data_IF_560008000696
#
_entry.id   IF_560008000696
#
_cell.length_a   1.000
_cell.length_b   1.000
_cell.length_c   1.000
_cell.angle_alpha   90.00
_cell.angle_beta   90.00
_cell.angle_gamma   90.00
#
_symmetry.space_group_name_H-M   'P 1'
#
loop_
_entity.id
_entity.type
_entity.pdbx_description
1 polymer ?
#
# COMPACT_ATOMS: atom_id res chain seq x y z
N UNK A 1 -10.33 -20.49 -2.56
CA UNK A 1 -10.06 -19.10 -3.70
C UNK A 1 -9.99 -18.12 -4.27
N UNK A 2 -11.69 -18.15 -4.30
CA UNK A 2 -12.30 -17.18 -5.23
C UNK A 2 -12.56 -15.98 -4.00
N UNK A 3 -13.27 -16.89 -2.96
CA UNK A 3 -13.53 -15.36 -1.25
C UNK A 3 -11.97 -14.84 -0.76
N UNK A 4 -10.96 -15.28 -1.05
CA UNK A 4 -9.56 -14.80 -0.69
C UNK A 4 -9.36 -13.89 -2.13
N UNK A 5 -9.43 -14.44 -3.10
CA UNK A 5 -9.32 -12.92 -4.15
C UNK A 5 -10.35 -11.71 -4.05
N UNK A 6 -11.05 -11.82 -3.80
CA UNK A 6 -12.46 -10.87 -3.80
C UNK A 6 -11.83 -10.09 -1.92
N UNK A 7 -11.25 -10.55 -0.89
CA UNK A 7 -11.28 -10.44 0.13
C UNK A 7 -9.39 -9.49 -0.36
N UNK A 8 -9.15 -9.64 -1.21
CA UNK A 8 -7.43 -9.29 -1.33
C UNK A 8 -8.04 -7.71 -2.32
N UNK A 9 -8.86 -8.00 -3.01
CA UNK A 9 -9.50 -6.79 -4.55
C UNK A 9 -9.92 -6.10 -3.22
N UNK A 10 -11.04 -5.90 -2.56
CA UNK A 10 -11.51 -5.31 -1.51
C UNK A 10 -10.96 -4.46 -0.68
N UNK A 11 -9.83 -5.05 0.24
CA UNK A 11 -8.90 -4.62 1.02
C UNK A 11 -7.88 -3.61 -0.08
N UNK A 12 -7.22 -3.66 -1.08
CA UNK A 12 -6.56 -2.67 -2.08
C UNK A 12 -7.64 -1.64 -2.36
N UNK A 13 -9.12 -1.65 -2.66
CA UNK A 13 -9.78 -1.09 -3.29
C UNK A 13 -10.06 0.13 -2.02
N UNK A 14 -10.39 -0.57 -0.21
CA UNK A 14 -10.64 0.35 0.72
C UNK A 14 -9.67 0.91 0.83
N UNK A 15 -8.01 0.63 1.42
CA UNK A 15 -7.25 0.95 1.49
C UNK A 15 -6.59 1.97 0.61
N UNK A 16 -6.90 1.47 -0.92
CA UNK A 16 -6.48 2.74 -1.84
C UNK A 16 -7.35 3.66 -1.74
N UNK A 17 -8.32 3.85 -1.58
CA UNK A 17 -9.40 4.83 -0.98
C UNK A 17 -9.30 5.87 -0.06
N UNK A 18 -8.54 5.14 0.37
CA UNK A 18 -8.63 5.71 2.35
C UNK A 18 -7.07 6.43 2.28
N UNK A 19 -5.89 6.04 2.02
CA UNK A 19 -4.33 6.30 1.80
C UNK A 19 -4.34 7.37 0.57
N UNK A 20 -5.20 7.11 -0.39
CA UNK A 20 -5.42 8.01 -1.96
C UNK A 20 -5.82 9.30 -1.00
N UNK A 21 -7.37 8.88 -0.26
CA UNK A 21 -7.90 10.86 0.03
C UNK A 21 -7.15 11.40 1.11
N UNK A 22 -6.35 10.50 1.91
CA UNK A 22 -5.96 11.24 2.91
C UNK A 22 -4.38 12.16 2.57
N UNK A 23 -3.83 10.92 1.93
CA UNK A 23 -2.81 11.68 1.05
C UNK A 23 -3.01 13.35 0.46
N UNK A 24 -3.86 12.98 -0.52
CA UNK A 24 -3.99 13.81 -1.31
C UNK A 24 -5.26 15.21 -0.64
N UNK A 25 -5.31 15.04 0.74
CA UNK A 25 -5.93 16.02 1.18
C UNK A 25 -4.68 17.07 2.39
N UNK A 26 -3.68 15.90 2.83
CA UNK A 26 -2.59 16.76 3.34
C UNK A 26 -1.73 17.16 2.19
N UNK A 27 -2.09 16.82 0.93
CA UNK A 27 -1.20 17.68 0.09
C UNK A 27 -1.11 18.91 -0.45
N UNK A 28 -2.89 18.93 -1.01
CA UNK A 28 -3.42 20.34 -0.62
C UNK A 28 -3.80 21.38 0.56
N UNK A 29 -3.48 20.58 1.66
CA UNK A 29 -3.19 21.73 2.82
C UNK A 29 -2.04 22.44 2.74
N UNK A 30 -0.92 21.28 2.16
CA UNK A 30 0.78 22.15 1.72
C UNK A 30 0.92 22.75 0.52
N UNK A 31 0.29 22.93 0.11
CA UNK A 31 0.11 23.24 -1.16
C UNK A 31 1.19 22.55 -2.70
N UNK A 32 0.89 21.48 -2.48
CA UNK A 32 1.54 21.08 -3.54
C UNK A 32 1.03 20.19 -4.82
N UNK A 33 1.32 20.47 -6.06
CA UNK A 33 0.39 20.39 -7.32
C UNK A 33 0.21 19.09 -7.35
N UNK A 34 -0.66 18.53 -8.06
CA UNK A 34 -1.02 16.72 -7.98
C UNK A 34 -0.23 16.76 -9.83
N UNK A 35 0.96 16.77 -10.35
CA UNK A 35 1.79 16.33 -11.31
C UNK A 35 2.19 15.10 -11.10
N UNK A 36 2.28 14.44 -9.91
CA UNK A 36 2.56 13.73 -9.63
C UNK A 36 1.51 12.56 -9.07
N UNK A 37 0.63 12.43 -9.28
CA UNK A 37 -0.37 11.47 -8.49
C UNK A 37 -0.21 9.82 -8.80
N UNK A 38 0.74 9.70 -10.08
CA UNK A 38 0.95 8.43 -10.26
C UNK A 38 1.71 7.77 -9.50
N UNK A 39 2.89 8.34 -9.12
CA UNK A 39 3.79 7.95 -8.51
C UNK A 39 3.50 7.92 -6.93
N UNK A 40 2.80 8.66 -6.57
CA UNK A 40 1.85 8.77 -5.11
C UNK A 40 1.24 7.25 -4.97
N UNK A 41 0.56 7.23 -5.82
CA UNK A 41 -0.65 6.09 -6.35
C UNK A 41 0.59 4.71 -5.78
N UNK A 42 1.47 4.77 -6.94
CA UNK A 42 2.68 3.57 -6.68
C UNK A 42 3.33 3.48 -5.54
N UNK A 43 3.42 4.37 -4.72
CA UNK A 43 4.05 4.54 -3.34
C UNK A 43 2.81 4.08 -2.63
N UNK A 44 1.59 3.91 -3.05
CA UNK A 44 0.32 3.77 -1.92
C UNK A 44 0.11 2.03 -1.99
N UNK A 45 0.44 1.69 -3.42
CA UNK A 45 -0.07 0.24 -3.91
C UNK A 45 1.12 -0.77 -3.35
N UNK A 46 2.05 -0.20 -3.21
CA UNK A 46 3.52 -0.93 -2.47
C UNK A 46 3.24 -0.59 -0.96
N UNK A 47 3.25 0.09 0.05
CA UNK A 47 2.71 0.21 0.85
C UNK A 47 1.76 -0.97 1.32
N UNK A 48 0.01 -0.92 0.78
CA UNK A 48 -0.87 -1.68 0.62
C UNK A 48 -0.21 -3.17 0.62
N UNK A 49 0.42 -3.32 -0.69
CA UNK A 49 1.38 -4.69 -0.53
C UNK A 49 1.75 -5.22 0.32
N UNK A 50 3.09 -4.29 1.15
CA UNK A 50 3.96 -4.32 2.53
C UNK A 50 2.90 -5.00 3.25
N UNK A 51 1.55 -4.24 3.97
CA UNK A 51 0.96 -4.88 5.00
C UNK A 51 0.02 -5.66 5.07
N UNK A 52 -0.70 -5.85 3.55
CA UNK A 52 -1.26 -7.21 3.41
C UNK A 52 -0.23 -8.30 3.86
N UNK A 53 0.67 -8.52 2.65
CA UNK A 53 1.91 -9.76 3.15
C UNK A 53 2.90 -9.83 3.96
N UNK A 54 2.79 -8.90 5.65
CA UNK A 54 2.94 -8.76 6.33
C UNK A 54 1.94 -9.37 7.88
N UNK A 55 0.85 -8.75 7.38
CA UNK A 55 -0.19 -8.51 8.68
C UNK A 55 -1.49 -9.14 7.89
N UNK A 56 -2.04 -8.65 7.36
CA UNK A 56 -3.56 -8.54 6.46
C UNK A 56 -3.78 -10.06 5.75
N UNK A 57 -2.86 -10.93 5.48
CA UNK A 57 -2.81 -12.48 5.14
C UNK A 57 -3.12 -13.36 5.72
N UNK A 58 -2.64 -12.82 6.98
CA UNK A 58 -2.54 -13.64 8.18
C UNK A 58 -3.44 -13.91 9.28
N UNK A 59 -4.79 -12.91 9.22
CA UNK A 59 -5.85 -12.76 9.57
C UNK A 59 -6.98 -13.29 8.53
N UNK A 60 -6.49 -14.10 7.32
CA UNK A 60 -7.53 -15.00 6.69
C UNK A 60 -8.05 -16.34 6.89
N UNK A 61 -8.81 -16.59 6.28
CA UNK A 61 -8.82 -18.14 6.67
C UNK A 61 -8.16 -19.33 5.97
N UNK A 62 -7.77 -18.62 4.66
CA UNK A 62 -6.36 -19.16 3.94
C UNK A 62 -5.58 -20.02 4.63
N UNK A 63 -5.16 -21.27 5.16
CA UNK A 63 -3.83 -21.56 5.88
C UNK A 63 -3.22 -22.36 4.97
N UNK A 64 -3.22 -22.40 3.49
CA UNK A 64 -2.03 -22.87 1.99
C UNK A 64 -0.79 -22.46 2.27
N UNK A 65 0.40 -23.07 0.96
CA UNK A 65 1.95 -22.96 0.89
C UNK A 65 1.75 -21.73 0.74
N UNK A 66 1.43 -20.11 0.18
CA UNK A 66 1.34 -19.00 0.06
C UNK A 66 1.57 -18.32 1.02
N UNK A 67 1.82 -18.36 2.89
CA UNK A 67 1.31 -17.69 3.49
C UNK A 67 2.76 -17.05 4.66
N UNK A 68 3.81 -16.60 3.62
CA UNK A 68 5.22 -16.64 4.45
C UNK A 68 5.21 -14.92 4.85
N UNK A 69 5.46 -14.68 5.28
CA UNK A 69 5.95 -13.47 5.42
C UNK A 69 7.09 -12.89 4.61
N UNK A 70 7.17 -11.62 3.81
CA UNK A 70 8.04 -10.67 3.62
C UNK A 70 9.29 -11.23 4.38
N UNK A 71 10.89 -11.34 4.00
CA UNK A 71 12.00 -11.59 4.70
C UNK A 71 12.26 -9.62 5.12
N UNK A 72 12.47 -9.83 6.45
CA UNK A 72 13.05 -8.37 7.12
C UNK A 72 13.21 -7.65 6.14
N UNK A 73 14.47 -7.44 5.47
CA UNK A 73 15.08 -6.97 4.48
C UNK A 73 14.49 -5.91 3.31
N UNK A 74 13.10 -7.45 3.34
CA UNK A 74 12.45 -7.17 1.69
C UNK A 74 11.30 -5.92 1.98
N UNK A 75 10.86 -6.61 3.42
CA UNK A 75 9.68 -5.52 4.24
C UNK A 75 10.40 -4.13 4.39
N UNK A 76 11.21 -3.93 4.80
CA UNK A 76 12.33 -2.66 5.26
C UNK A 76 12.14 -1.86 4.02
N UNK A 77 12.99 -2.27 2.81
CA UNK A 77 13.47 -1.75 1.64
C UNK A 77 12.45 -1.30 1.10
N UNK A 78 11.21 -2.10 0.57
CA UNK A 78 9.92 -1.81 0.00
C UNK A 78 8.95 -0.57 0.73
N UNK A 79 8.89 -0.63 2.06
CA UNK A 79 8.45 0.10 2.87
C UNK A 79 9.26 1.56 2.77
N UNK A 80 10.41 1.89 2.90
CA UNK A 80 11.65 2.77 2.37
C UNK A 80 11.27 3.54 0.94
N UNK A 81 11.09 2.18 0.11
CA UNK A 81 10.59 2.68 -1.56
C UNK A 81 8.96 3.73 -1.87
N UNK A 82 8.16 2.64 -0.82
CA UNK A 82 6.99 3.47 -0.70
C UNK A 82 6.60 4.78 -0.06
N UNK A 83 8.05 4.79 0.89
CA UNK A 83 8.07 6.27 1.69
C UNK A 83 8.45 7.41 0.75
N UNK A 84 9.72 6.63 -0.22
CA UNK A 84 10.28 7.93 -1.19
C UNK A 84 8.99 8.30 -2.14
N UNK A 85 8.41 7.13 -2.68
CA UNK A 85 7.71 7.76 -3.78
C UNK A 85 6.22 8.70 -3.02
N UNK A 86 5.92 8.26 -2.38
CA UNK A 86 5.24 9.25 -1.79
C UNK A 86 5.70 10.36 -1.60
N UNK A 87 6.38 10.67 -0.61
CA UNK A 87 7.39 11.77 -0.12
C UNK A 87 8.11 12.78 -1.53
N UNK A 88 8.01 11.82 -2.50
CA UNK A 88 8.76 12.65 -3.98
C UNK A 88 8.44 14.05 -4.54
N UNK A 89 7.03 14.17 -4.18
CA UNK A 89 6.80 15.79 -4.98
C UNK A 89 6.63 16.83 -3.83
N UNK A 90 7.33 16.53 -2.53
CA UNK A 90 7.66 16.93 -1.48
C UNK A 90 8.98 18.17 -1.44
N UNK A 91 9.91 17.27 -2.40
CA UNK A 91 11.27 17.76 -2.74
C UNK A 91 11.38 18.18 -3.92
#
# INVERSE_FOLDING_TARGET
MILELLRIVLLIAVLGAVFGYLIRTIYNEIGIANDNEWTIMLGIFIFIFVLYRNKLQFSGWYTGKGREKLPKRATQCLTIIAALLILAPVF
#
